data_IF_570586418955
#
_entry.id   IF_570586418955
#
_cell.length_a   1.000
_cell.length_b   1.000
_cell.length_c   1.000
_cell.angle_alpha   90.00
_cell.angle_beta   90.00
_cell.angle_gamma   90.00
#
_symmetry.space_group_name_H-M   'P 1'
#
loop_
_entity.id
_entity.type
_entity.pdbx_description
1 polymer ?
#
# COMPACT_ATOMS: atom_id res chain seq x y z
N UNK A 1 -6.33 -44.31 -21.50
CA UNK A 1 -5.46 -43.75 -20.58
C UNK A 1 -5.68 -42.96 -19.84
N UNK A 2 -5.25 -43.53 -18.52
CA UNK A 2 -5.26 -42.93 -17.15
C UNK A 2 -4.15 -42.01 -17.14
N UNK A 3 -4.93 -40.26 -16.81
CA UNK A 3 -4.26 -39.68 -16.41
C UNK A 3 -4.11 -39.06 -14.92
N UNK A 4 -2.61 -40.40 -14.86
CA UNK A 4 -1.94 -40.51 -13.20
C UNK A 4 -2.07 -38.64 -12.67
N UNK A 5 -3.05 -38.55 -11.84
CA UNK A 5 -2.31 -36.75 -11.30
C UNK A 5 -1.65 -37.08 -9.84
N UNK A 6 -0.57 -35.99 -10.39
CA UNK A 6 0.97 -36.12 -9.82
C UNK A 6 0.38 -35.77 -8.13
N UNK A 7 0.78 -37.07 -7.11
CA UNK A 7 0.40 -36.41 -6.13
C UNK A 7 1.44 -35.53 -5.52
N UNK A 8 1.05 -34.09 -5.57
CA UNK A 8 2.05 -32.84 -4.70
C UNK A 8 2.58 -33.03 -3.96
N UNK A 9 3.69 -32.05 -3.60
CA UNK A 9 4.70 -32.96 -1.84
C UNK A 9 4.11 -33.15 -0.93
N UNK A 10 3.81 -34.22 -0.62
CA UNK A 10 3.26 -34.65 0.89
C UNK A 10 3.80 -33.71 1.58
N UNK A 11 4.06 -33.09 2.69
CA UNK A 11 4.38 -31.63 3.67
C UNK A 11 4.63 -32.81 4.59
N UNK A 12 5.47 -32.03 5.38
CA UNK A 12 5.95 -32.77 6.49
C UNK A 12 4.57 -32.29 7.61
N UNK A 13 4.43 -32.92 8.20
CA UNK A 13 3.34 -32.85 9.79
C UNK A 13 3.69 -32.63 10.84
N UNK A 14 3.54 -32.07 11.38
CA UNK A 14 4.02 -31.44 12.81
C UNK A 14 3.80 -32.12 13.77
N UNK A 15 4.29 -32.82 14.94
CA UNK A 15 3.73 -33.57 15.74
C UNK A 15 3.57 -32.45 17.29
N UNK A 16 2.43 -32.47 18.53
CA UNK A 16 2.61 -31.17 19.11
C UNK A 16 4.08 -32.04 20.08
N UNK A 17 4.74 -32.91 19.96
CA UNK A 17 6.03 -32.74 20.48
C UNK A 17 7.43 -32.71 20.16
N UNK A 18 7.55 -32.47 18.77
CA UNK A 18 7.95 -31.55 18.16
C UNK A 18 8.36 -30.59 18.29
N UNK A 19 6.49 -29.88 18.28
CA UNK A 19 6.12 -28.14 18.40
C UNK A 19 6.85 -28.37 19.73
N UNK A 20 6.54 -28.63 21.05
CA UNK A 20 7.39 -28.54 22.09
C UNK A 20 9.14 -28.18 22.30
N UNK A 21 9.70 -29.45 21.78
CA UNK A 21 11.20 -29.20 22.01
C UNK A 21 11.57 -28.45 20.97
N UNK A 22 10.82 -27.66 19.90
CA UNK A 22 11.01 -26.71 19.41
C UNK A 22 10.91 -25.20 19.99
N UNK A 23 10.30 -25.61 21.09
CA UNK A 23 9.84 -23.97 22.00
C UNK A 23 11.64 -23.62 22.85
N UNK A 24 12.11 -22.78 22.30
CA UNK A 24 13.28 -21.73 22.92
C UNK A 24 12.70 -20.79 23.66
N UNK A 25 13.45 -20.40 24.46
CA UNK A 25 14.00 -19.00 25.29
C UNK A 25 14.75 -18.33 24.90
N UNK A 26 14.16 -17.30 24.73
CA UNK A 26 14.99 -15.97 24.21
C UNK A 26 15.40 -15.38 25.11
N UNK A 27 17.02 -14.57 24.77
CA UNK A 27 17.79 -13.62 26.07
C UNK A 27 16.68 -12.43 26.79
N UNK A 28 15.60 -12.32 26.06
CA UNK A 28 14.58 -11.81 27.38
C UNK A 28 13.52 -12.26 27.72
N UNK A 29 13.86 -13.46 28.21
CA UNK A 29 13.41 -14.70 29.03
C UNK A 29 11.75 -15.14 28.22
N UNK A 30 11.18 -15.17 26.71
CA UNK A 30 10.21 -15.34 26.05
C UNK A 30 10.31 -16.34 25.66
N UNK A 31 9.25 -16.97 25.25
CA UNK A 31 9.24 -18.27 24.73
C UNK A 31 8.72 -18.09 23.07
N UNK A 32 9.82 -18.88 22.54
CA UNK A 32 10.06 -18.46 20.96
C UNK A 32 9.67 -20.13 20.25
N UNK A 33 8.37 -20.29 19.67
CA UNK A 33 8.44 -21.50 18.74
C UNK A 33 9.34 -21.33 17.70
N UNK A 34 10.36 -22.24 17.47
CA UNK A 34 10.70 -22.49 16.09
C UNK A 34 10.39 -23.23 15.12
N UNK A 35 9.97 -22.97 14.00
CA UNK A 35 9.60 -24.05 13.31
C UNK A 35 9.74 -23.83 12.14
N UNK A 36 10.69 -22.58 12.09
CA UNK A 36 11.54 -22.33 10.42
C UNK A 36 12.13 -23.97 9.57
N UNK A 37 12.02 -23.75 8.33
CA UNK A 37 12.67 -25.01 7.79
C UNK A 37 12.11 -26.06 7.65
N UNK A 38 10.66 -26.05 8.27
CA UNK A 38 10.32 -27.77 8.85
C UNK A 38 9.85 -28.41 7.26
N UNK A 39 9.51 -27.71 6.21
CA UNK A 39 8.88 -28.44 4.81
C UNK A 39 7.37 -28.36 5.27
N UNK A 40 6.78 -27.64 6.36
CA UNK A 40 5.60 -27.74 6.79
C UNK A 40 4.53 -26.77 5.35
N UNK A 41 3.69 -28.01 5.01
CA UNK A 41 2.68 -27.50 3.83
C UNK A 41 1.14 -26.63 4.35
N UNK A 42 0.70 -27.16 5.17
CA UNK A 42 -0.60 -27.22 5.99
C UNK A 42 -0.34 -26.28 7.69
N UNK A 43 -1.03 -25.36 7.58
CA UNK A 43 -0.50 -25.01 9.55
C UNK A 43 -1.04 -25.95 10.67
N UNK A 44 -0.07 -26.37 11.16
CA UNK A 44 0.18 -27.25 12.16
C UNK A 44 -0.54 -26.77 13.13
N UNK A 45 -2.31 -27.37 13.54
CA UNK A 45 -3.20 -27.35 14.55
C UNK A 45 -3.27 -27.51 15.72
N UNK A 46 -1.96 -28.32 15.50
CA UNK A 46 -1.25 -28.73 17.37
C UNK A 46 -0.57 -27.71 18.09
N UNK A 47 -0.15 -26.78 17.09
CA UNK A 47 0.78 -25.51 17.89
C UNK A 47 -0.11 -24.35 18.80
N UNK A 48 -1.43 -24.69 17.99
CA UNK A 48 -2.64 -23.84 19.02
C UNK A 48 -2.92 -24.05 19.98
N UNK A 49 -2.38 -25.36 20.99
CA UNK A 49 -2.47 -25.81 22.21
C UNK A 49 -1.22 -25.12 22.74
N UNK A 50 -0.36 -24.21 22.15
CA UNK A 50 0.86 -23.69 22.69
C UNK A 50 0.90 -22.18 22.99
N UNK A 51 -0.50 -21.62 23.39
CA UNK A 51 -1.02 -20.28 23.16
C UNK A 51 0.08 -19.38 24.13
N UNK A 52 0.55 -19.90 24.87
CA UNK A 52 1.83 -19.29 25.77
C UNK A 52 3.03 -18.73 25.19
N UNK A 53 3.16 -19.09 24.12
CA UNK A 53 4.40 -18.56 23.25
C UNK A 53 4.38 -16.77 22.84
N UNK A 54 5.54 -16.35 22.78
CA UNK A 54 5.60 -14.81 22.63
C UNK A 54 5.95 -14.55 21.33
N UNK A 55 6.73 -15.82 20.77
CA UNK A 55 7.52 -15.46 19.14
C UNK A 55 7.03 -16.79 18.62
N UNK A 56 6.67 -16.65 17.32
CA UNK A 56 6.66 -17.55 16.38
C UNK A 56 6.76 -17.91 14.97
N UNK A 57 8.02 -18.97 14.67
CA UNK A 57 8.57 -18.32 13.37
C UNK A 57 8.58 -19.84 12.54
N UNK A 58 7.18 -19.09 11.76
CA UNK A 58 7.26 -20.23 10.84
C UNK A 58 7.59 -20.15 9.13
N UNK A 59 8.85 -19.37 9.33
CA UNK A 59 9.59 -18.94 8.40
C UNK A 59 9.74 -20.23 7.18
N UNK A 60 10.52 -20.23 5.98
CA UNK A 60 10.85 -20.64 4.94
C UNK A 60 10.54 -22.29 4.75
N UNK A 61 8.86 -22.22 4.96
CA UNK A 61 8.14 -23.37 5.12
C UNK A 61 7.23 -23.10 3.50
N UNK A 62 6.13 -23.91 3.34
CA UNK A 62 5.07 -24.36 1.87
C UNK A 62 4.10 -23.62 2.25
N UNK A 63 3.55 -23.14 3.31
CA UNK A 63 2.26 -22.47 4.07
C UNK A 63 1.36 -21.75 2.96
N UNK A 64 0.26 -22.30 2.35
CA UNK A 64 -0.82 -21.55 1.41
C UNK A 64 -1.18 -20.54 2.24
N UNK A 65 -1.77 -20.79 3.98
CA UNK A 65 -3.06 -20.12 4.30
C UNK A 65 -2.87 -19.80 5.66
N UNK A 66 -2.93 -19.04 6.40
CA UNK A 66 -2.93 -19.44 8.05
C UNK A 66 -4.43 -19.01 8.46
N UNK A 67 -4.27 -19.94 9.37
CA UNK A 67 -6.35 -20.45 9.87
C UNK A 67 -6.74 -18.94 10.51
N UNK A 68 -7.41 -19.15 10.81
CA UNK A 68 -8.45 -17.65 11.82
C UNK A 68 -8.51 -18.30 13.08
N UNK A 69 -8.11 -19.31 13.55
CA UNK A 69 -7.32 -19.70 14.81
C UNK A 69 -6.40 -19.09 15.22
N UNK A 70 -5.30 -18.76 14.49
CA UNK A 70 -4.37 -17.78 14.81
C UNK A 70 -4.06 -16.62 16.17
N UNK A 71 -5.80 -16.33 16.16
CA UNK A 71 -6.70 -15.93 17.21
C UNK A 71 -5.84 -16.20 18.85
N UNK A 72 -5.53 -17.45 19.06
CA UNK A 72 -5.53 -18.32 20.04
C UNK A 72 -4.16 -17.91 21.18
N UNK A 73 -2.96 -16.73 19.66
CA UNK A 73 -2.20 -16.68 20.47
C UNK A 73 -2.16 -15.55 20.77
N UNK A 74 -2.80 -14.70 22.01
CA UNK A 74 -2.88 -13.46 23.02
C UNK A 74 -1.82 -12.83 23.10
N UNK A 75 -0.42 -13.83 23.66
CA UNK A 75 0.58 -13.34 24.11
C UNK A 75 1.22 -12.90 22.29
N UNK A 76 1.12 -13.30 21.51
CA UNK A 76 2.47 -12.98 20.47
C UNK A 76 2.26 -11.15 20.08
N UNK A 77 3.73 -11.45 20.09
CA UNK A 77 4.42 -10.22 20.18
C UNK A 77 5.42 -10.15 18.53
N UNK A 78 5.86 -10.83 18.33
CA UNK A 78 6.70 -11.98 17.12
C UNK A 78 6.11 -12.48 16.22
N UNK A 79 5.64 -12.59 15.04
CA UNK A 79 5.42 -13.46 14.37
C UNK A 79 6.14 -13.28 13.03
N UNK A 80 6.96 -14.60 12.35
CA UNK A 80 7.25 -14.56 11.14
C UNK A 80 6.99 -15.81 10.24
N UNK A 81 6.24 -15.33 9.04
CA UNK A 81 5.74 -15.84 8.03
C UNK A 81 6.88 -15.58 6.56
N UNK A 82 7.90 -15.22 6.40
CA UNK A 82 8.61 -15.22 5.69
C UNK A 82 9.09 -16.58 4.47
N UNK A 83 9.13 -16.20 3.42
CA UNK A 83 9.21 -17.51 2.67
C UNK A 83 8.26 -18.58 2.78
N UNK A 84 7.15 -18.29 2.14
CA UNK A 84 6.26 -19.12 2.16
C UNK A 84 5.40 -19.42 0.54
N UNK A 85 4.24 -19.48 0.80
CA UNK A 85 2.88 -19.61 -0.46
C UNK A 85 2.01 -18.99 -0.19
N UNK A 86 1.52 -18.07 0.84
CA UNK A 86 0.62 -17.17 1.40
C UNK A 86 0.45 -16.28 0.50
N UNK A 87 -1.41 -16.87 0.27
CA UNK A 87 -2.10 -15.97 -0.82
C UNK A 87 -2.82 -15.48 0.10
N UNK A 88 -3.21 -14.96 1.33
CA UNK A 88 -3.86 -14.59 2.46
C UNK A 88 -4.05 -14.56 3.91
N UNK A 89 -3.60 -13.72 4.25
CA UNK A 89 -3.88 -13.12 5.73
C UNK A 89 -5.15 -13.39 6.60
N UNK A 90 -5.61 -14.12 7.29
CA UNK A 90 -6.79 -14.39 7.90
C UNK A 90 -7.42 -12.61 8.46
N UNK A 91 -8.58 -12.71 8.66
CA UNK A 91 -9.12 -11.40 9.13
C UNK A 91 -8.95 -11.19 10.99
N UNK A 92 -8.56 -12.91 11.49
CA UNK A 92 -8.25 -12.83 12.82
C UNK A 92 -7.00 -11.97 13.52
N UNK A 93 -5.81 -12.06 12.05
CA UNK A 93 -4.64 -11.80 12.00
C UNK A 93 -4.93 -9.91 13.78
N UNK A 94 -5.94 -9.21 12.86
CA UNK A 94 -5.77 -7.96 13.57
C UNK A 94 -6.30 -8.17 15.29
N UNK A 95 -6.88 -9.27 15.56
CA UNK A 95 -6.75 -9.94 16.91
C UNK A 95 -5.46 -10.01 18.12
N UNK A 96 -4.78 -9.95 17.28
CA UNK A 96 -2.91 -10.00 18.15
C UNK A 96 -3.01 -8.81 18.23
N UNK A 97 -3.70 -8.55 19.63
CA UNK A 97 -3.18 -7.02 19.91
C UNK A 97 -1.54 -6.60 20.58
N UNK A 98 -1.41 -7.76 20.79
CA UNK A 98 0.28 -7.98 21.25
C UNK A 98 1.41 -7.77 20.47
N UNK A 99 0.87 -7.69 18.93
CA UNK A 99 1.78 -8.08 17.91
C UNK A 99 2.65 -6.57 17.58
N UNK A 100 4.21 -6.62 17.98
CA UNK A 100 5.04 -5.62 17.78
C UNK A 100 5.69 -6.21 16.61
N UNK A 101 5.68 -6.92 16.10
CA UNK A 101 6.43 -7.54 14.66
C UNK A 101 6.17 -8.48 13.98
N UNK A 102 5.46 -8.15 12.84
CA UNK A 102 4.62 -8.78 11.80
C UNK A 102 5.58 -8.81 10.21
N UNK A 103 6.38 -10.15 9.97
CA UNK A 103 6.88 -10.38 8.79
C UNK A 103 6.29 -11.20 7.50
N UNK A 104 5.64 -11.03 6.28
CA UNK A 104 5.48 -11.66 5.38
C UNK A 104 5.71 -11.74 4.09
N UNK A 105 7.36 -11.48 4.27
CA UNK A 105 7.90 -11.12 3.07
C UNK A 105 8.27 -12.12 2.29
N UNK A 106 8.12 -11.94 1.08
CA UNK A 106 8.19 -13.60 -0.02
C UNK A 106 7.43 -14.51 0.15
N UNK A 107 6.38 -13.88 -0.30
CA UNK A 107 5.23 -14.64 0.07
C UNK A 107 4.07 -14.71 -1.53
N UNK A 108 2.70 -14.49 -1.35
CA UNK A 108 1.86 -14.75 -2.53
C UNK A 108 0.78 -13.82 -2.28
N UNK A 109 0.87 -12.82 -1.40
CA UNK A 109 0.00 -11.71 -1.20
C UNK A 109 -0.29 -10.82 -2.13
N UNK A 110 -1.64 -10.49 -2.33
CA UNK A 110 -2.13 -9.41 -3.12
C UNK A 110 -2.92 -8.18 -2.27
N UNK A 111 -3.01 -7.60 -3.08
CA UNK A 111 -4.08 -6.12 -2.31
C UNK A 111 -4.97 -6.63 -1.60
N UNK A 112 -5.76 -7.30 -2.30
CA UNK A 112 -7.42 -8.05 -2.20
C UNK A 112 -7.08 -8.75 -0.69
N UNK A 113 -6.01 -9.28 -1.10
CA UNK A 113 -6.08 -10.69 0.07
C UNK A 113 -5.38 -10.12 1.31
N UNK A 114 -5.14 -8.47 1.52
CA UNK A 114 -4.56 -8.24 2.85
C UNK A 114 -5.76 -7.36 3.36
N UNK A 115 -6.30 -7.92 4.66
CA UNK A 115 -7.38 -8.07 5.73
C UNK A 115 -7.57 -6.47 6.01
N UNK A 116 -8.07 -5.86 6.22
CA UNK A 116 -8.80 -4.38 6.93
C UNK A 116 -7.88 -4.13 7.87
N UNK A 117 -8.54 -5.55 8.85
CA UNK A 117 -8.24 -5.71 10.33
C UNK A 117 -6.60 -5.79 10.74
N UNK A 118 -5.78 -5.86 10.16
CA UNK A 118 -4.19 -5.45 9.79
C UNK A 118 -4.09 -4.16 10.58
N UNK A 119 -5.24 -3.26 10.49
CA UNK A 119 -5.00 -1.38 11.02
C UNK A 119 -5.13 -1.74 12.09
N UNK A 120 -6.50 -2.99 12.96
CA UNK A 120 -6.01 -2.96 14.32
C UNK A 120 -4.92 -3.42 15.08
N UNK A 121 -3.94 -3.42 14.75
CA UNK A 121 -2.53 -3.95 14.99
C UNK A 121 -1.88 -2.91 15.83
N UNK A 122 -2.43 -1.74 16.82
CA UNK A 122 -2.06 -0.68 17.25
C UNK A 122 -0.50 -0.70 17.91
N UNK A 123 -0.37 -1.63 18.41
CA UNK A 123 0.98 -2.15 19.06
C UNK A 123 2.20 -2.39 17.76
N UNK A 124 1.77 -2.75 16.49
CA UNK A 124 2.68 -3.27 15.66
C UNK A 124 3.99 -1.76 15.43
N UNK A 125 4.90 -2.37 15.42
CA UNK A 125 6.26 -1.42 15.18
C UNK A 125 7.19 -1.89 13.71
N UNK A 126 6.92 -3.37 13.62
CA UNK A 126 7.64 -3.06 12.22
C UNK A 126 6.71 -4.08 11.20
N UNK A 127 6.79 -3.89 9.92
CA UNK A 127 6.14 -4.74 9.49
C UNK A 127 6.51 -4.58 7.60
N UNK A 128 6.91 -6.02 7.39
CA UNK A 128 7.54 -6.19 6.18
C UNK A 128 6.47 -6.90 5.34
N UNK A 129 5.97 -6.47 4.05
CA UNK A 129 5.11 -6.83 3.46
C UNK A 129 6.36 -7.38 1.89
N UNK A 130 7.66 -7.22 1.90
CA UNK A 130 8.54 -7.27 0.47
C UNK A 130 8.61 -8.36 -0.03
N UNK A 131 8.78 -8.61 -1.60
CA UNK A 131 9.07 -9.62 -2.65
C UNK A 131 7.33 -10.47 -2.18
N UNK A 132 6.31 -9.21 -2.62
CA UNK A 132 5.04 -9.81 -2.39
C UNK A 132 4.38 -9.36 -4.26
N UNK A 133 3.51 -9.67 -4.41
CA UNK A 133 1.93 -9.45 -5.77
C UNK A 133 1.76 -8.00 -5.32
N UNK A 134 1.58 -6.93 -3.95
CA UNK A 134 0.69 -6.54 -4.01
C UNK A 134 0.95 -5.25 -4.93
N UNK A 135 0.14 -4.47 -5.70
CA UNK A 135 -0.26 -3.52 -6.32
C UNK A 135 -0.65 -2.23 -5.84
N UNK A 136 -1.37 -2.46 -4.56
CA UNK A 136 -2.37 -1.38 -3.77
C UNK A 136 -2.35 -1.25 -2.09
N UNK A 137 -1.41 -0.34 -1.65
CA UNK A 137 -1.73 -0.31 0.04
C UNK A 137 -2.94 0.24 0.07
N UNK A 138 -3.76 -0.43 1.47
CA UNK A 138 -5.36 0.09 1.71
C UNK A 138 -4.50 1.40 2.69
N UNK A 139 -5.26 2.23 3.17
CA UNK A 139 -5.36 3.49 3.25
C UNK A 139 -5.13 3.29 4.81
N UNK A 140 -6.15 2.68 5.44
CA UNK A 140 -5.98 2.61 6.70
C UNK A 140 -5.14 1.19 7.11
N UNK A 141 -3.61 0.93 6.90
CA UNK A 141 -2.69 1.19 7.19
C UNK A 141 -1.83 2.57 8.20
N UNK A 142 -2.64 3.27 7.99
CA UNK A 142 -1.93 4.76 8.37
C UNK A 142 -2.91 4.32 10.05
N UNK A 143 -3.94 3.77 10.46
CA UNK A 143 -4.07 3.69 11.56
C UNK A 143 -2.90 3.55 12.40
N UNK A 144 -2.34 2.54 12.18
CA UNK A 144 -0.81 1.57 12.73
C UNK A 144 -0.25 2.85 13.21
N UNK A 145 0.12 3.84 14.30
CA UNK A 145 0.26 5.16 14.48
C UNK A 145 1.73 4.19 15.32
N UNK A 146 2.24 3.82 15.92
CA UNK A 146 3.27 2.98 16.51
C UNK A 146 4.58 2.31 15.42
N UNK A 147 3.82 2.31 13.65
CA UNK A 147 4.68 1.68 13.08
C UNK A 147 6.24 2.80 12.73
N UNK A 148 7.70 1.84 12.57
CA UNK A 148 8.79 2.69 12.86
C UNK A 148 9.85 2.14 11.41
N UNK A 149 9.08 0.71 11.27
CA UNK A 149 10.00 0.45 9.99
C UNK A 149 8.31 -0.54 9.15
N UNK A 150 8.72 -0.27 7.92
CA UNK A 150 7.91 -0.53 6.83
C UNK A 150 8.19 -1.02 5.46
N UNK A 151 8.49 -2.45 5.12
CA UNK A 151 8.96 -2.88 3.81
C UNK A 151 8.45 -3.25 3.23
N UNK A 152 7.88 -2.45 1.87
CA UNK A 152 7.28 -2.75 0.73
C UNK A 152 8.29 -3.02 -0.74
N UNK A 153 9.45 -3.50 -0.49
CA UNK A 153 10.10 -3.42 -1.65
C UNK A 153 9.50 -5.13 -2.76
N UNK A 154 10.17 -4.89 -3.42
CA UNK A 154 10.04 -6.28 -4.31
C UNK A 154 8.18 -6.45 -4.54
N UNK A 155 7.65 -5.65 -4.96
CA UNK A 155 6.22 -5.43 -5.16
C UNK A 155 5.44 -4.61 -6.60
N UNK A 156 4.41 -4.42 -7.17
CA UNK A 156 3.59 -4.06 -7.87
C UNK A 156 3.21 -2.99 -7.35
N UNK A 157 3.98 -1.86 -6.32
CA UNK A 157 3.00 -0.67 -6.32
C UNK A 157 3.22 0.24 -7.22
N UNK A 158 2.24 1.25 -7.39
CA UNK A 158 2.34 1.93 -8.14
C UNK A 158 2.46 3.45 -7.43
N UNK A 159 1.44 3.61 -5.97
CA UNK A 159 1.75 4.64 -5.37
C UNK A 159 1.78 4.47 -3.89
N UNK A 160 1.95 5.29 -2.81
CA UNK A 160 1.74 5.17 -1.50
C UNK A 160 0.88 5.87 -1.02
N UNK A 161 -0.34 5.26 -0.76
CA UNK A 161 -1.17 6.28 0.44
C UNK A 161 -0.33 7.60 1.36
N UNK A 162 -1.00 8.64 1.03
CA UNK A 162 -0.47 9.50 1.91
C UNK A 162 -0.71 9.46 3.52
N UNK A 163 -1.39 8.43 3.83
CA UNK A 163 -2.06 8.06 5.30
C UNK A 163 -0.49 7.01 6.06
N UNK A 164 0.35 6.38 5.06
CA UNK A 164 0.98 5.49 5.40
C UNK A 164 2.53 6.49 5.41
N UNK A 165 2.39 7.18 4.15
CA UNK A 165 3.47 8.41 4.11
C UNK A 165 4.12 9.44 5.26
N UNK A 166 2.93 9.50 5.52
CA UNK A 166 2.53 10.68 7.04
C UNK A 166 2.75 9.72 8.74
N UNK A 167 3.20 8.64 8.23
CA UNK A 167 3.16 8.08 9.96
C UNK A 167 3.65 8.51 10.72
N UNK A 168 3.41 9.03 11.69
CA UNK A 168 4.32 9.99 12.96
C UNK A 168 5.18 9.75 13.76
N UNK A 169 5.83 8.28 13.48
CA UNK A 169 6.84 7.42 14.03
C UNK A 169 7.30 6.29 13.18
N UNK A 170 7.15 7.20 11.36
CA UNK A 170 7.83 5.83 10.61
C UNK A 170 9.24 6.62 10.57
N UNK A 171 10.50 5.63 10.77
CA UNK A 171 11.73 5.85 10.21
C UNK A 171 12.38 5.10 9.36
N UNK A 172 11.63 4.03 8.93
CA UNK A 172 12.50 3.64 7.76
C UNK A 172 11.34 2.80 6.52
N UNK A 173 11.32 3.38 5.26
CA UNK A 173 10.26 2.76 4.67
C UNK A 173 10.78 2.42 3.32
N UNK A 174 10.83 0.91 2.96
CA UNK A 174 11.84 0.86 1.77
C UNK A 174 10.67 0.08 0.85
N UNK A 175 10.73 1.01 -0.38
CA UNK A 175 9.69 0.33 -1.56
C UNK A 175 10.18 0.66 -2.46
N UNK A 176 12.09 0.11 -2.77
CA UNK A 176 12.47 -0.37 -3.80
C UNK A 176 12.20 -1.52 -4.32
N UNK A 177 12.38 -1.10 -5.87
CA UNK A 177 11.76 -2.53 -7.11
C UNK A 177 10.39 -2.50 -7.16
N UNK A 178 10.03 -1.19 -6.89
CA UNK A 178 8.25 -1.61 -7.33
C UNK A 178 8.10 -0.44 -8.13
N UNK A 179 7.12 -0.34 -9.44
CA UNK A 179 6.51 0.08 -10.79
C UNK A 179 5.94 1.52 -10.32
N UNK A 180 6.97 2.76 -9.55
CA UNK A 180 6.36 3.89 -9.44
C UNK A 180 6.54 4.52 -10.78
N UNK A 181 5.64 5.14 -11.11
CA UNK A 181 5.85 6.25 -12.49
C UNK A 181 7.35 6.81 -12.52
N UNK A 182 7.53 7.31 -13.04
CA UNK A 182 9.13 7.84 -12.60
C UNK A 182 8.27 9.29 -13.88
N UNK A 183 8.28 10.25 -12.47
CA UNK A 183 7.76 11.62 -13.13
C UNK A 183 8.08 11.61 -14.50
N UNK A 184 7.53 11.47 -15.53
CA UNK A 184 7.67 11.79 -16.90
C UNK A 184 7.73 13.74 -16.80
N UNK A 185 8.92 14.10 -17.35
CA UNK A 185 9.39 15.66 -17.74
C UNK A 185 7.88 16.50 -18.17
N UNK A 186 7.12 16.16 -18.55
CA UNK A 186 5.94 16.85 -18.12
C UNK A 186 4.62 17.96 -16.84
N UNK A 187 4.97 16.69 -15.94
CA UNK A 187 4.66 17.05 -14.82
C UNK A 187 5.18 18.34 -14.18
N UNK A 188 6.66 18.72 -14.86
CA UNK A 188 7.34 20.04 -14.50
C UNK A 188 6.20 21.50 -15.17
N UNK A 189 5.30 21.32 -16.12
CA UNK A 189 4.52 22.37 -15.86
C UNK A 189 3.77 22.83 -14.29
N UNK A 190 4.20 22.48 -13.01
CA UNK A 190 3.56 23.11 -11.62
C UNK A 190 3.99 24.98 -12.27
N UNK A 191 2.87 25.21 -12.37
CA UNK A 191 2.67 27.05 -12.15
C UNK A 191 3.61 27.25 -11.71
N UNK A 192 5.14 27.63 -12.36
CA UNK A 192 5.90 28.81 -11.80
C UNK A 192 5.49 30.24 -11.54
N UNK A 193 3.89 30.32 -11.11
CA UNK A 193 3.33 31.53 -10.25
C UNK A 193 3.60 31.31 -9.13
N UNK A 194 4.64 31.71 -8.38
CA UNK A 194 5.04 32.03 -7.08
C UNK A 194 3.19 32.25 -6.98
N UNK A 195 2.81 31.97 -5.87
CA UNK A 195 1.58 32.41 -5.04
C UNK A 195 2.14 33.89 -4.53
N UNK A 196 2.38 34.82 -4.92
CA UNK A 196 2.23 35.89 -4.07
C UNK A 196 1.14 35.95 -3.66
N UNK A 197 1.61 36.22 -1.72
CA UNK A 197 0.78 35.94 -0.23
C UNK A 197 0.32 37.60 -0.80
N UNK A 198 0.46 38.85 -1.62
CA UNK A 198 -0.08 39.75 -1.13
C UNK A 198 -0.65 40.43 -2.79
N UNK A 199 -1.81 40.26 -2.88
CA UNK A 199 -2.48 41.31 -4.32
C UNK A 199 -3.26 42.16 -4.05
N UNK A 200 -2.49 43.61 -4.07
CA UNK A 200 -2.92 44.90 -4.05
C UNK A 200 -3.67 45.33 -4.94
N UNK A 201 -4.95 45.60 -4.86
CA UNK A 201 -5.55 46.39 -6.25
C UNK A 201 -5.03 47.88 -5.94
N UNK A 202 -4.84 48.73 -7.11
CA UNK A 202 -3.86 49.74 -7.00
C UNK A 202 -4.87 50.78 -7.87
N UNK A 203 -5.27 52.31 -7.76
CA UNK A 203 -5.86 52.71 -8.46
C UNK A 203 -4.85 53.73 -9.67
N UNK A 204 -5.45 53.91 -10.85
CA UNK A 204 -4.32 54.40 -11.65
C UNK A 204 -4.16 56.14 -11.12
N UNK A 205 -4.51 56.16 -10.55
CA UNK A 205 -4.16 58.00 -9.99
C UNK A 205 -2.87 57.65 -8.85
N UNK A 206 -3.36 56.48 -8.26
CA UNK A 206 -2.35 56.02 -6.66
C UNK A 206 -0.86 55.22 -7.43
N UNK A 207 -0.64 55.57 -8.73
CA UNK A 207 0.93 54.97 -9.36
C UNK A 207 1.57 56.10 -10.13
N UNK A 208 2.93 56.38 -9.78
CA UNK A 208 3.85 57.25 -9.99
C UNK A 208 3.73 57.07 -11.68
N UNK A 209 4.18 57.59 -12.22
CA UNK A 209 4.78 57.95 -13.93
C UNK A 209 5.24 56.86 -14.13
N UNK A 210 6.18 56.11 -13.71
CA UNK A 210 7.49 55.45 -14.14
C UNK A 210 6.72 53.70 -14.32
N UNK A 211 5.70 53.81 -12.80
CA UNK A 211 4.90 52.39 -12.60
C UNK A 211 3.86 52.77 -13.39
N UNK A 212 2.92 53.21 -13.52
CA UNK A 212 1.57 53.42 -14.90
C UNK A 212 2.25 53.26 -16.06
N UNK A 213 3.64 53.31 -16.83
CA UNK A 213 4.16 53.23 -17.82
C UNK A 213 4.01 51.46 -17.76
N UNK A 214 5.17 50.95 -16.83
CA UNK A 214 5.16 49.81 -16.58
C UNK A 214 4.20 48.81 -16.94
N UNK A 215 2.89 49.07 -16.42
CA UNK A 215 1.58 48.79 -16.08
C UNK A 215 0.73 48.64 -17.78
N UNK A 216 0.95 49.83 -17.92
CA UNK A 216 0.39 49.80 -19.67
C UNK A 216 1.17 49.02 -20.82
N UNK A 217 2.48 48.93 -20.38
CA UNK A 217 3.70 48.46 -21.46
C UNK A 217 2.94 46.47 -21.59
N UNK A 218 2.95 46.10 -19.85
CA UNK A 218 2.62 44.72 -19.59
C UNK A 218 1.36 44.37 -19.73
N UNK A 219 0.11 45.21 -19.84
CA UNK A 219 -1.37 44.88 -20.07
C UNK A 219 -0.82 44.83 -21.83
N UNK A 220 -0.74 45.91 -22.53
CA UNK A 220 -0.89 45.58 -24.29
C UNK A 220 0.10 44.25 -24.59
N UNK A 221 1.23 43.98 -23.52
CA UNK A 221 1.86 42.49 -24.11
C UNK A 221 1.02 41.38 -24.14
N UNK A 222 0.30 41.60 -22.47
CA UNK A 222 -0.82 40.54 -22.76
C UNK A 222 -2.27 40.68 -23.50
N UNK A 223 -2.26 41.83 -24.14
CA UNK A 223 -3.29 41.83 -25.08
C UNK A 223 -2.98 41.59 -26.10
N UNK A 224 -1.55 41.30 -26.89
CA UNK A 224 -0.84 40.89 -28.21
C UNK A 224 -0.75 39.20 -27.50
N UNK A 225 -0.82 38.86 -26.27
CA UNK A 225 -0.70 37.70 -26.57
C UNK A 225 -2.38 36.79 -26.64
N UNK A 226 -3.20 37.36 -26.25
CA UNK A 226 -4.61 36.85 -26.39
C UNK A 226 -5.41 37.08 -27.47
N UNK A 227 -4.67 38.39 -28.31
CA UNK A 227 -5.00 38.24 -30.00
C UNK A 227 -4.34 37.15 -30.83
N UNK A 228 -3.59 36.41 -30.51
CA UNK A 228 -3.05 35.24 -30.83
C UNK A 228 -4.18 34.22 -30.81
N UNK A 229 -5.13 34.08 -31.57
CA UNK A 229 -5.99 33.08 -31.76
C UNK A 229 -5.19 31.86 -31.92
N UNK A 230 -6.15 30.25 -31.37
CA UNK A 230 -5.45 29.17 -31.39
C UNK A 230 -5.52 28.36 -33.24
N UNK A 231 -4.51 28.30 -33.79
CA UNK A 231 -4.63 27.37 -34.72
C UNK A 231 -4.90 26.26 -34.73
N UNK A 232 -6.02 25.83 -35.40
CA UNK A 232 -7.02 24.69 -35.52
C UNK A 232 -6.34 23.53 -34.20
N UNK A 233 -7.43 23.49 -33.54
CA UNK A 233 -7.66 22.14 -33.36
C UNK A 233 -8.21 21.28 -34.30
N UNK A 234 -7.39 20.28 -34.33
CA UNK A 234 -7.62 19.23 -35.31
C UNK A 234 -9.02 18.51 -34.94
N UNK A 235 -10.29 18.45 -35.30
CA UNK A 235 -10.86 17.53 -34.74
C UNK A 235 -10.33 16.75 -34.82
N UNK A 236 -10.52 14.92 -34.06
CA UNK A 236 -10.01 13.69 -34.58
C UNK A 236 -11.64 13.33 -35.23
N UNK A 237 -10.94 13.00 -36.41
CA UNK A 237 -12.02 12.19 -37.40
C UNK A 237 -12.53 10.84 -36.69
N UNK A 238 -13.60 10.79 -36.43
CA UNK A 238 -14.11 9.51 -36.05
C UNK A 238 -14.96 9.25 -36.69
N UNK A 239 -14.63 8.06 -37.80
CA UNK A 239 -14.89 8.31 -39.14
C UNK A 239 -15.61 6.49 -38.92
N UNK A 240 -15.92 6.51 -37.70
CA UNK A 240 -16.35 4.70 -37.45
C UNK A 240 -17.01 3.89 -36.53
N UNK A 241 -17.34 4.91 -35.47
CA UNK A 241 -18.31 4.70 -34.24
C UNK A 241 -19.68 4.92 -35.23
N UNK A 242 -20.46 3.67 -35.05
CA UNK A 242 -21.62 3.28 -35.23
C UNK A 242 -22.48 4.54 -34.08
N UNK A 243 -23.42 5.61 -34.50
CA UNK A 243 -24.53 5.98 -33.51
C UNK A 243 -25.27 5.17 -32.23
N UNK A 244 -24.73 5.26 -31.46
CA UNK A 244 -26.60 4.68 -30.34
C UNK A 244 -27.39 5.74 -30.34
N UNK A 245 -28.73 5.68 -30.97
CA UNK A 245 -29.73 5.80 -30.89
C UNK A 245 -29.80 6.73 -29.49
N UNK A 246 -30.30 7.42 -29.17
CA UNK A 246 -31.28 8.10 -28.31
C UNK A 246 -31.46 9.57 -28.19
N UNK A 247 -32.90 9.69 -28.56
CA UNK A 247 -33.48 11.20 -28.67
C UNK A 247 -33.13 11.97 -27.22
N UNK A 248 -32.75 12.99 -27.14
CA UNK A 248 -32.60 13.38 -26.14
C UNK A 248 -32.41 14.86 -26.17
N UNK A 249 -33.02 15.61 -27.21
CA UNK A 249 -32.96 17.39 -27.35
C UNK A 249 -33.87 17.83 -26.36
N UNK A 250 -33.46 18.80 -25.45
CA UNK A 250 -33.87 19.46 -24.69
C UNK A 250 -34.20 19.84 -23.57
N UNK A 251 -33.63 19.83 -22.73
CA UNK A 251 -34.53 20.54 -21.13
C UNK A 251 -33.14 21.87 -20.59
N UNK A 252 -32.72 22.89 -21.19
CA UNK A 252 -32.54 23.79 -20.33
C UNK A 252 -33.24 24.60 -19.44
N UNK A 253 -34.05 24.07 -18.77
CA UNK A 253 -34.44 24.92 -17.59
C UNK A 253 -35.01 24.03 -16.33
N UNK A 254 -33.70 23.83 -15.57
CA UNK A 254 -33.59 23.21 -14.36
C UNK A 254 -32.85 23.07 -13.24
N UNK A 255 -32.16 24.51 -13.23
CA UNK A 255 -31.10 24.55 -12.32
C UNK A 255 -31.43 26.41 -12.40
N UNK A 256 -32.59 26.90 -11.09
CA UNK A 256 -33.03 27.80 -10.01
C UNK A 256 -32.61 26.98 -8.64
#
# INVERSE_FOLDING_TARGET
MAKGKAKGPKGKKITLKVAKNSIKITFDGRRRLDLSKMGITTFPKCILKLADVDELDLSRNMLKKIPDSIEKFQNLRWLDLHSNQIEKLPETIGMLQNLSYLNVSNNKLTSKNLPVELSQLKNLRSLNLGLNQIDNIPTTLGALKELHEVGLFDNYLTAIPNSVAKLPKLKKLNVKRNPFPTPTDEELFVDTIKRIESLYLVDEKDLCHPCLKKCQDERDKLNKLKSRVPSSLRKPNFSSLMTPNSTAKENQAEWR
#
